data_IF_735318988761
#
_entry.id   IF_735318988761
#
_cell.length_a   1.000
_cell.length_b   1.000
_cell.length_c   1.000
_cell.angle_alpha   90.00
_cell.angle_beta   90.00
_cell.angle_gamma   90.00
#
_symmetry.space_group_name_H-M   'P 1'
#
loop_
_entity.id
_entity.type
_entity.pdbx_description
1 polymer ?
#
# COMPACT_ATOMS: atom_id res chain seq x y z
N UNK A 1 53.19 3.14 -62.84
CA UNK A 1 52.49 4.05 -62.11
C UNK A 1 51.23 3.09 -61.97
N UNK A 2 50.96 2.50 -60.38
CA UNK A 2 50.08 1.78 -59.68
C UNK A 2 48.87 2.56 -59.47
N UNK A 3 47.90 2.76 -59.60
CA UNK A 3 46.80 3.47 -59.13
C UNK A 3 45.73 2.86 -58.03
N UNK A 4 46.25 3.00 -56.70
CA UNK A 4 45.50 2.42 -56.20
C UNK A 4 44.20 2.96 -56.30
N UNK A 5 43.12 1.87 -56.11
CA UNK A 5 41.52 2.80 -56.42
C UNK A 5 41.42 1.94 -54.81
N UNK A 6 41.10 3.45 -54.05
CA UNK A 6 40.73 3.52 -52.53
C UNK A 6 39.02 3.14 -52.86
N UNK A 7 38.68 1.97 -52.05
CA UNK A 7 36.87 1.43 -51.63
C UNK A 7 36.74 2.34 -50.66
N UNK A 8 35.26 2.90 -50.48
CA UNK A 8 34.78 3.77 -49.84
C UNK A 8 33.93 2.68 -49.07
N UNK A 9 34.54 2.43 -47.39
CA UNK A 9 33.23 1.25 -46.61
C UNK A 9 32.07 2.22 -46.11
N UNK A 10 31.00 1.70 -46.57
CA UNK A 10 29.96 2.74 -46.23
C UNK A 10 29.50 2.25 -44.34
N UNK A 11 29.85 4.08 -43.73
CA UNK A 11 29.76 3.77 -42.64
C UNK A 11 27.78 3.26 -42.29
N UNK A 12 27.80 2.08 -41.25
CA UNK A 12 26.44 1.82 -41.02
C UNK A 12 26.54 2.57 -39.46
N UNK A 13 25.40 3.41 -39.22
CA UNK A 13 24.84 3.76 -38.19
C UNK A 13 24.82 3.03 -36.92
N UNK A 14 25.64 2.75 -36.22
CA UNK A 14 25.05 1.73 -35.04
C UNK A 14 23.99 2.03 -34.24
N UNK A 15 22.88 1.56 -34.41
CA UNK A 15 21.74 1.94 -33.84
C UNK A 15 21.94 0.87 -32.40
N UNK A 16 21.72 1.86 -31.55
CA UNK A 16 22.31 1.60 -30.35
C UNK A 16 20.40 1.26 -29.78
N UNK A 17 20.09 0.47 -29.77
CA UNK A 17 18.73 0.09 -28.89
C UNK A 17 18.75 0.26 -27.50
N UNK A 18 18.42 1.16 -26.66
CA UNK A 18 18.50 0.67 -25.53
C UNK A 18 17.40 0.04 -25.32
N UNK A 19 17.48 -0.88 -24.67
CA UNK A 19 15.98 -1.69 -24.53
C UNK A 19 15.56 -1.45 -22.64
N UNK A 20 14.66 -0.55 -22.67
CA UNK A 20 14.58 -0.24 -20.97
C UNK A 20 13.56 -1.56 -20.74
N UNK A 21 14.56 -2.22 -19.77
CA UNK A 21 14.06 -3.72 -19.17
C UNK A 21 12.71 -2.74 -17.85
N UNK A 22 11.43 -3.48 -18.31
CA UNK A 22 10.51 -3.31 -17.41
C UNK A 22 10.86 -3.63 -15.89
N UNK A 23 11.23 -2.27 -15.34
CA UNK A 23 11.27 -2.44 -13.59
C UNK A 23 10.57 -3.20 -13.45
N UNK A 24 11.03 -4.44 -12.62
CA UNK A 24 9.44 -5.32 -11.56
C UNK A 24 9.34 -4.06 -10.51
N UNK A 25 8.20 -3.75 -10.49
CA UNK A 25 7.55 -3.20 -9.53
C UNK A 25 7.61 -4.20 -8.39
N UNK A 26 8.39 -4.24 -7.77
CA UNK A 26 8.73 -4.67 -6.10
C UNK A 26 7.58 -4.19 -5.08
N UNK A 27 6.13 -5.24 -4.90
CA UNK A 27 4.99 -4.78 -4.47
C UNK A 27 5.61 -4.52 -2.80
N UNK A 28 5.36 -2.96 -2.84
CA UNK A 28 5.69 -2.45 -2.16
C UNK A 28 4.76 -2.54 -0.87
N UNK A 29 5.36 -3.09 0.16
CA UNK A 29 4.10 -3.39 1.30
C UNK A 29 4.28 -2.31 2.51
N UNK A 30 2.73 -1.64 2.52
CA UNK A 30 2.41 -0.63 3.01
C UNK A 30 3.42 -0.80 4.50
N UNK A 31 3.78 0.30 4.73
CA UNK A 31 4.29 0.78 5.92
C UNK A 31 4.09 0.95 7.39
N UNK A 32 3.94 -0.09 8.65
CA UNK A 32 3.39 -0.03 9.49
C UNK A 32 4.40 0.53 10.39
N UNK A 33 3.79 1.72 11.31
CA UNK A 33 4.29 1.84 12.74
C UNK A 33 3.61 1.94 13.90
N UNK A 34 3.85 1.04 14.84
CA UNK A 34 3.25 1.03 16.28
C UNK A 34 3.97 2.05 16.78
N UNK A 35 2.46 3.02 16.84
CA UNK A 35 3.07 4.04 18.62
C UNK A 35 2.02 3.82 19.86
N UNK A 36 0.93 3.38 19.77
CA UNK A 36 0.72 2.62 21.42
C UNK A 36 0.14 1.28 21.29
N UNK A 37 0.24 0.76 22.52
CA UNK A 37 -0.42 -0.44 22.89
C UNK A 37 -1.71 0.06 24.40
N UNK A 38 -1.92 0.01 24.22
CA UNK A 38 -2.64 -0.17 25.51
C UNK A 38 -4.01 -0.85 26.02
N UNK A 39 -4.19 -1.28 27.34
CA UNK A 39 -5.14 -2.12 27.77
C UNK A 39 -6.48 -1.32 27.92
N UNK A 40 -7.43 -1.84 27.63
CA UNK A 40 -8.80 -1.03 28.15
C UNK A 40 -9.39 -1.74 29.72
N UNK A 41 -9.02 -0.49 30.40
CA UNK A 41 -9.28 -0.85 31.82
C UNK A 41 -11.16 -1.39 32.07
N UNK A 42 -11.67 -0.27 31.41
CA UNK A 42 -13.27 -0.66 31.39
C UNK A 42 -13.96 -1.85 30.58
N UNK A 43 -12.58 -2.16 29.65
CA UNK A 43 -13.39 -3.52 28.69
C UNK A 43 -12.16 -4.59 29.00
N UNK A 44 -12.66 -5.29 29.88
CA UNK A 44 -11.84 -6.53 30.31
C UNK A 44 -11.30 -7.50 29.26
N UNK A 45 -10.31 -8.20 29.25
CA UNK A 45 -9.28 -8.60 27.85
C UNK A 45 -9.44 -7.89 26.34
N UNK A 46 -9.52 -6.90 26.37
CA UNK A 46 -9.42 -5.80 25.52
C UNK A 46 -8.20 -4.55 25.48
N UNK A 47 -7.58 -4.47 23.88
CA UNK A 47 -6.69 -3.58 24.10
C UNK A 47 -7.21 -2.95 22.62
N UNK A 48 -6.13 -1.66 22.68
CA UNK A 48 -6.45 -0.53 21.41
C UNK A 48 -4.40 -0.69 21.19
N UNK A 49 -4.59 -0.96 19.85
CA UNK A 49 -3.08 -0.97 18.71
C UNK A 49 -3.60 0.79 18.09
N UNK A 50 -2.62 1.47 18.24
CA UNK A 50 -2.85 1.91 17.23
C UNK A 50 -1.35 2.67 17.02
N UNK A 51 -1.45 2.75 15.11
CA UNK A 51 -0.52 3.03 14.41
C UNK A 51 -0.62 3.79 13.31
N UNK A 52 0.97 4.26 12.61
CA UNK A 52 0.53 4.18 11.36
C UNK A 52 1.09 3.81 10.37
N UNK A 53 -0.19 3.81 8.99
CA UNK A 53 0.21 3.07 7.59
C UNK A 53 0.05 4.03 6.70
N UNK A 54 1.56 4.24 5.64
CA UNK A 54 2.19 4.57 5.18
C UNK A 54 1.77 3.74 3.65
N UNK A 55 0.96 4.52 2.58
CA UNK A 55 1.15 3.49 1.42
C UNK A 55 1.80 4.53 0.26
N UNK A 56 2.73 4.11 -0.24
CA UNK A 56 3.20 4.70 -1.50
C UNK A 56 1.91 5.13 -2.72
N UNK A 57 2.34 5.92 -3.58
CA UNK A 57 1.53 6.07 -4.58
C UNK A 57 1.50 4.89 -5.49
N UNK A 58 -0.13 4.95 -5.52
CA UNK A 58 -0.95 3.86 -5.98
C UNK A 58 -0.77 2.32 -5.48
N UNK A 59 0.24 2.29 -4.26
CA UNK A 59 0.09 1.42 -3.76
C UNK A 59 -1.32 0.69 -3.34
N UNK A 60 -1.52 -0.91 -3.52
CA UNK A 60 -2.41 -1.80 -3.33
C UNK A 60 -2.08 -2.48 -2.00
N UNK A 61 -2.82 -2.27 -0.78
CA UNK A 61 -2.71 -3.99 0.34
C UNK A 61 -3.51 -4.78 -0.06
N UNK A 62 -3.07 -5.76 0.28
CA UNK A 62 -3.68 -7.47 -0.05
C UNK A 62 -4.74 -7.09 0.99
N UNK A 63 -5.70 -7.90 0.20
CA UNK A 63 -6.58 -8.39 1.09
C UNK A 63 -6.48 -9.06 2.12
N UNK A 64 -7.40 -8.81 3.48
CA UNK A 64 -6.50 -9.57 4.73
C UNK A 64 -7.99 -9.68 5.30
N UNK A 65 -7.70 -9.83 7.24
CA UNK A 65 -8.75 -9.92 8.03
C UNK A 65 -8.35 -9.64 9.07
N UNK A 66 -8.91 -8.62 10.19
CA UNK A 66 -8.21 -8.11 11.21
C UNK A 66 -9.24 -9.46 12.07
N UNK A 67 -8.63 -9.12 13.28
CA UNK A 67 -9.34 -9.52 14.47
C UNK A 67 -9.77 -8.72 15.60
N UNK A 68 -9.80 -7.70 15.05
CA UNK A 68 -10.06 -6.32 15.68
C UNK A 68 -11.36 -5.61 14.60
N UNK A 69 -11.80 -4.52 15.74
CA UNK A 69 -12.68 -3.14 14.88
C UNK A 69 -11.50 -2.67 14.82
N UNK A 70 -11.70 -2.19 13.24
CA UNK A 70 -10.74 -1.15 12.85
C UNK A 70 -11.22 0.08 12.37
N UNK A 71 -10.63 1.30 13.37
CA UNK A 71 -10.69 2.74 13.17
C UNK A 71 -9.82 2.80 11.92
N UNK A 72 -9.51 3.69 10.89
CA UNK A 72 -8.59 4.84 10.61
C UNK A 72 -9.00 6.17 9.79
N UNK A 73 -7.99 7.04 10.70
CA UNK A 73 -8.60 8.22 10.32
C UNK A 73 -7.09 8.77 9.06
N UNK A 74 -7.61 9.25 7.73
CA UNK A 74 -6.43 9.70 6.75
C UNK A 74 -6.26 10.78 7.35
N UNK A 75 -5.06 10.39 7.47
CA UNK A 75 -3.63 12.12 7.87
C UNK A 75 -3.60 13.01 6.37
N UNK A 76 -3.03 12.21 5.61
CA UNK A 76 -2.75 12.42 4.38
C UNK A 76 -3.48 11.62 2.81
N UNK A 77 -3.21 12.52 2.23
CA UNK A 77 -3.81 11.67 0.76
C UNK A 77 -5.16 11.12 0.61
N UNK A 78 -5.22 10.62 0.09
CA UNK A 78 -6.37 9.78 -0.64
C UNK A 78 -6.52 7.97 -0.80
N UNK A 79 -7.46 7.48 0.26
CA UNK A 79 -7.57 6.15 0.21
C UNK A 79 -9.08 5.25 -0.51
N UNK A 80 -8.86 4.28 -1.21
CA UNK A 80 -10.12 3.65 -1.40
C UNK A 80 -9.90 2.79 -0.73
N UNK A 81 -10.71 2.09 -0.36
CA UNK A 81 -11.33 1.03 0.74
C UNK A 81 -12.56 0.08 0.35
N UNK A 82 -12.48 -1.13 0.37
CA UNK A 82 -13.88 -1.77 0.41
C UNK A 82 -13.51 -3.17 1.19
N UNK A 83 -15.13 -2.97 2.04
CA UNK A 83 -15.09 -4.62 3.09
C UNK A 83 -16.12 -5.55 1.59
N UNK A 84 -15.66 -6.78 1.43
CA UNK A 84 -16.23 -7.58 1.26
C UNK A 84 -18.62 -7.74 1.09
N UNK A 85 -19.07 -7.60 0.33
CA UNK A 85 -20.04 -6.93 0.45
C UNK A 85 -20.47 -5.96 0.57
N UNK A 86 -19.51 -5.07 0.53
CA UNK A 86 -19.76 -3.37 1.03
C UNK A 86 -19.37 -2.43 -0.17
N UNK A 87 -20.05 -1.80 -0.21
CA UNK A 87 -19.46 -0.53 -1.34
C UNK A 87 -17.97 0.12 -1.26
N UNK A 88 -17.65 0.39 -2.52
CA UNK A 88 -16.32 0.84 -1.98
C UNK A 88 -16.16 2.08 -2.02
N UNK A 89 -15.36 2.67 -0.83
CA UNK A 89 -15.47 3.99 -0.23
C UNK A 89 -14.16 5.11 -0.62
N UNK A 90 -14.46 6.10 -1.01
CA UNK A 90 -12.74 7.48 -1.29
C UNK A 90 -13.34 8.06 0.05
N UNK A 91 -12.02 8.21 0.44
CA UNK A 91 -11.57 8.90 2.10
C UNK A 91 -10.73 9.61 1.50
N UNK A 92 -11.16 11.41 1.59
CA UNK A 92 -10.11 12.04 1.72
C UNK A 92 -9.48 12.35 3.43
N UNK A 93 -8.16 13.56 3.22
CA UNK A 93 -7.97 14.05 4.20
C UNK A 93 -8.77 13.98 5.17
N UNK A 94 -8.64 13.95 6.68
CA UNK A 94 -9.74 14.41 7.45
C UNK A 94 -11.03 13.47 7.57
N UNK A 95 -11.04 12.14 6.80
CA UNK A 95 -11.91 11.31 6.67
C UNK A 95 -11.34 10.25 7.35
N UNK A 96 -12.86 9.55 7.83
CA UNK A 96 -12.99 8.20 8.73
C UNK A 96 -13.54 6.78 7.96
N UNK A 97 -13.34 5.78 8.17
CA UNK A 97 -13.71 4.85 7.91
C UNK A 97 -13.77 3.34 8.98
N UNK A 98 -14.19 2.75 8.98
CA UNK A 98 -14.71 1.84 10.09
C UNK A 98 -14.62 0.19 9.33
N UNK A 99 -13.99 -0.72 10.00
CA UNK A 99 -13.71 -2.16 9.31
C UNK A 99 -14.09 -3.12 10.26
N UNK A 100 -15.16 -3.37 9.98
CA UNK A 100 -15.88 -4.75 11.40
C UNK A 100 -14.80 -5.80 11.38
N UNK A 101 -14.73 -6.23 12.50
CA UNK A 101 -13.43 -7.31 12.80
C UNK A 101 -14.17 -8.93 12.13
N UNK A 102 -13.40 -9.40 11.36
CA UNK A 102 -13.66 -10.78 10.79
C UNK A 102 -13.68 -10.48 9.47
N UNK A 103 -14.46 -9.53 8.65
CA UNK A 103 -14.70 -9.51 7.90
C UNK A 103 -13.16 -9.48 6.75
N UNK A 104 -13.94 -9.57 5.48
CA UNK A 104 -12.72 -9.95 4.43
C UNK A 104 -13.13 -8.28 3.85
N UNK A 105 -11.36 -7.61 4.59
CA UNK A 105 -11.14 -6.36 3.80
C UNK A 105 -9.81 -6.41 2.63
N UNK A 106 -10.73 -6.08 1.30
CA UNK A 106 -10.68 -6.18 0.01
C UNK A 106 -9.54 -5.64 0.19
N UNK A 107 -8.41 -4.86 0.74
CA UNK A 107 -7.66 -3.82 0.53
C UNK A 107 -7.76 -2.60 0.52
N UNK A 108 -6.83 -1.59 1.12
CA UNK A 108 -7.21 -0.18 0.91
C UNK A 108 -6.01 0.13 -0.16
N UNK A 109 -6.22 0.91 -1.02
CA UNK A 109 -5.64 1.77 -2.52
C UNK A 109 -5.12 3.13 -1.80
N UNK A 110 -4.29 3.57 -2.03
CA UNK A 110 -3.57 4.86 -2.52
C UNK A 110 -4.49 5.37 -3.45
N UNK A 111 -5.20 6.28 -4.26
CA UNK A 111 -5.77 6.60 -5.15
C UNK A 111 -4.86 7.38 -5.92
N UNK A 112 -4.02 8.23 -5.26
CA UNK A 112 -2.79 9.40 -5.65
C UNK A 112 -1.81 8.11 -6.16
N UNK A 113 -1.00 8.50 -7.96
CA UNK A 113 0.00 8.11 -8.15
C UNK A 113 1.26 8.25 -8.43
N UNK A 114 1.45 9.77 -7.09
CA UNK A 114 2.33 11.13 -7.40
C UNK A 114 2.84 10.70 -5.54
N UNK A 115 2.02 10.75 -4.74
CA UNK A 115 2.07 11.30 -3.67
C UNK A 115 1.57 10.62 -2.77
N UNK A 116 2.14 10.10 -1.45
CA UNK A 116 2.16 8.48 -0.79
C UNK A 116 0.76 9.11 0.42
N UNK A 117 0.09 8.49 0.63
CA UNK A 117 -1.39 8.16 1.87
C UNK A 117 -0.54 8.09 2.78
N UNK A 118 -1.20 8.37 4.06
CA UNK A 118 -1.03 8.59 5.67
C UNK A 118 -2.14 7.89 6.25
N UNK A 119 -2.17 7.22 7.05
CA UNK A 119 -3.33 7.03 8.02
C UNK A 119 -2.94 6.68 9.18
N UNK A 120 -3.59 6.88 10.27
CA UNK A 120 -3.97 7.03 11.53
C UNK A 120 -4.66 6.07 12.07
N UNK A 121 -4.14 4.27 12.39
CA UNK A 121 -5.42 3.53 12.62
C UNK A 121 -5.13 2.48 14.19
N UNK A 122 -6.29 2.78 14.47
CA UNK A 122 -6.91 2.07 15.88
C UNK A 122 -7.73 1.32 15.88
N UNK A 123 -6.73 0.00 16.02
CA UNK A 123 -7.35 -1.61 16.24
C UNK A 123 -7.61 -1.74 18.05
N UNK A 124 -8.81 -2.11 18.34
CA UNK A 124 -9.56 -2.57 19.40
C UNK A 124 -10.22 -4.05 19.32
N UNK A 125 -9.23 -4.70 19.65
CA UNK A 125 -8.85 -6.41 19.78
C UNK A 125 -8.69 -6.89 21.03
N UNK A 126 -8.63 -8.08 21.10
CA UNK A 126 -8.74 -9.18 22.08
C UNK A 126 -6.98 -9.07 22.55
N UNK A 127 -6.74 -9.12 23.94
CA UNK A 127 -5.27 -8.36 24.25
C UNK A 127 -4.61 -9.66 24.15
N UNK A 128 -3.35 -9.46 23.49
CA UNK A 128 -2.12 -10.20 23.00
C UNK A 128 -2.44 -10.94 21.53
N UNK A 129 -3.79 -10.32 21.11
CA UNK A 129 -4.41 -11.16 19.37
C UNK A 129 -3.28 -10.38 18.39
N UNK A 130 -2.62 -11.01 17.41
CA UNK A 130 -2.57 -10.14 16.21
C UNK A 130 -3.00 -9.30 15.96
N UNK A 131 -3.05 -8.31 15.08
CA UNK A 131 -4.62 -7.46 14.76
C UNK A 131 -5.01 -7.64 13.44
N UNK A 132 -3.77 -8.34 12.71
CA UNK A 132 -4.29 -8.68 10.95
C UNK A 132 -3.87 -10.17 10.94
N UNK A 133 -5.00 -11.03 10.00
CA UNK A 133 -4.76 -12.10 9.46
C UNK A 133 -4.73 -12.32 7.87
N UNK A 134 -3.46 -12.58 7.01
CA UNK A 134 -3.63 -12.94 5.88
C UNK A 134 -4.31 -13.92 5.21
N UNK A 135 -5.17 -13.85 4.21
CA UNK A 135 -6.06 -14.78 4.16
C UNK A 135 -4.93 -15.23 2.25
N UNK A 136 -5.94 -16.57 2.37
CA UNK A 136 -4.77 -17.75 1.49
C UNK A 136 -4.75 -16.91 0.34
#
# INVERSE_FOLDING_TARGET
MNKILAFPWPLFPLLVVILLAPRSADAQVAKETPLMTRALTDVPGREVLVETVILAPGEVAAAHRHNAGVFAYVLEGIITTQVEGGESQTVHTGGVFYEPPRDLHLGSRNASTTEPATLLVFFVKKMGAPPTTRVP
#
